data_IF_154693677395
#
_entry.id   IF_154693677395
#
_cell.length_a   1.000
_cell.length_b   1.000
_cell.length_c   1.000
_cell.angle_alpha   90.00
_cell.angle_beta   90.00
_cell.angle_gamma   90.00
#
_symmetry.space_group_name_H-M   'P 1'
#
loop_
_entity.id
_entity.type
_entity.pdbx_description
1 polymer ?
#
# COMPACT_ATOMS: atom_id res chain seq x y z
N UNK A 1 22.45 11.20 14.09
CA UNK A 1 23.02 9.52 14.28
C UNK A 1 21.83 9.02 14.21
N UNK A 2 21.98 8.05 13.46
CA UNK A 2 20.73 7.11 13.37
C UNK A 2 20.91 6.15 14.77
N UNK A 3 19.62 5.20 14.46
CA UNK A 3 20.02 3.63 14.83
C UNK A 3 20.55 2.32 14.06
N UNK A 4 21.82 2.19 14.36
CA UNK A 4 22.61 1.29 12.99
C UNK A 4 22.20 -0.38 13.76
N UNK A 5 21.92 -0.81 12.57
CA UNK A 5 21.84 -2.55 12.95
C UNK A 5 20.02 -2.79 12.83
N UNK A 6 19.39 -4.36 12.19
CA UNK A 6 18.41 -4.50 12.44
C UNK A 6 17.72 -4.49 13.57
N UNK A 7 16.35 -3.09 13.65
CA UNK A 7 15.60 -2.87 14.52
C UNK A 7 14.62 -4.02 14.18
N UNK A 8 14.00 -4.65 15.44
CA UNK A 8 12.74 -5.66 14.87
C UNK A 8 11.59 -4.48 15.21
N UNK A 9 10.53 -4.09 14.07
CA UNK A 9 9.74 -3.57 14.86
C UNK A 9 8.41 -4.19 14.84
N UNK A 10 8.10 -4.35 16.12
CA UNK A 10 6.85 -4.80 15.82
C UNK A 10 5.36 -4.61 15.19
N UNK A 11 4.85 -6.22 14.67
CA UNK A 11 4.02 -5.15 13.77
C UNK A 11 4.19 -4.55 12.24
N UNK A 12 5.68 -4.48 12.13
CA UNK A 12 5.79 -4.20 10.74
C UNK A 12 5.34 -4.75 9.58
N UNK A 13 4.88 -6.09 9.33
CA UNK A 13 4.72 -6.99 8.71
C UNK A 13 3.18 -6.28 8.09
N UNK A 14 2.42 -5.69 9.34
CA UNK A 14 1.03 -5.20 8.34
C UNK A 14 1.28 -3.69 7.59
N UNK A 15 2.43 -3.06 8.10
CA UNK A 15 3.11 -1.72 6.62
C UNK A 15 3.35 -2.47 5.64
N UNK A 16 4.58 -3.47 5.53
CA UNK A 16 4.82 -4.45 4.35
C UNK A 16 4.01 -5.04 3.05
N UNK A 17 2.85 -5.65 4.14
CA UNK A 17 1.78 -6.46 3.28
C UNK A 17 1.07 -4.99 2.72
N UNK A 18 0.13 -3.79 3.59
CA UNK A 18 -0.57 -2.89 2.80
C UNK A 18 0.70 -2.13 1.49
N UNK A 19 2.02 -2.21 1.32
CA UNK A 19 2.79 -1.97 0.20
C UNK A 19 2.75 -2.62 -0.29
N UNK A 20 3.07 -4.02 -0.22
CA UNK A 20 2.81 -5.04 -1.36
C UNK A 20 0.97 -5.14 -2.25
N UNK A 21 -0.05 -4.52 -1.44
CA UNK A 21 -1.36 -4.16 -2.42
C UNK A 21 -0.80 -3.08 -3.10
N UNK A 22 -0.12 -2.23 -3.10
CA UNK A 22 0.08 -0.92 -3.91
C UNK A 22 0.71 -1.11 -4.69
N UNK A 23 1.92 -1.98 -4.84
CA UNK A 23 2.62 -2.11 -5.98
C UNK A 23 1.75 -2.76 -7.03
N UNK A 24 0.81 -3.67 -7.17
CA UNK A 24 -0.13 -3.49 -8.53
C UNK A 24 -0.55 -2.25 -9.11
N UNK A 25 -0.82 -1.00 -8.32
CA UNK A 25 -1.14 -0.11 -8.92
C UNK A 25 0.50 0.74 -8.98
N UNK A 26 0.67 0.42 -10.80
CA UNK A 26 1.87 1.30 -11.18
C UNK A 26 2.23 2.82 -11.11
N UNK A 27 0.53 3.32 -10.74
CA UNK A 27 1.34 4.89 -10.52
C UNK A 27 1.44 5.20 -8.89
N UNK A 28 1.17 4.40 -7.92
CA UNK A 28 2.04 4.56 -6.93
C UNK A 28 2.86 3.90 -6.30
N UNK A 29 3.72 3.37 -7.59
CA UNK A 29 5.21 2.83 -7.16
C UNK A 29 6.13 3.34 -8.42
N UNK A 30 5.94 3.37 -9.37
CA UNK A 30 6.41 3.97 -10.80
C UNK A 30 6.04 5.42 -11.43
N UNK A 31 4.87 5.27 -11.39
CA UNK A 31 4.22 6.64 -12.15
C UNK A 31 3.60 7.39 -11.56
N UNK A 32 4.78 8.10 -10.49
CA UNK A 32 4.19 8.97 -9.19
C UNK A 32 3.18 10.03 -9.75
N UNK A 33 1.78 10.13 -8.88
CA UNK A 33 0.99 11.25 -9.60
C UNK A 33 2.02 12.38 -9.58
N UNK A 34 1.32 13.71 -10.33
CA UNK A 34 1.97 14.77 -10.22
C UNK A 34 1.31 15.82 -9.08
N UNK A 35 0.22 15.37 -8.67
CA UNK A 35 -0.52 15.73 -7.78
C UNK A 35 -0.77 14.98 -6.39
N UNK A 36 -1.18 15.40 -4.97
CA UNK A 36 -1.07 14.78 -3.96
C UNK A 36 -3.02 14.15 -3.91
N UNK A 37 -3.77 15.20 -4.52
CA UNK A 37 -5.32 14.45 -4.75
C UNK A 37 -5.56 13.40 -5.56
N UNK A 38 -4.55 12.95 -6.63
CA UNK A 38 -4.98 11.66 -7.74
C UNK A 38 -4.27 10.78 -7.35
N UNK A 39 -2.60 11.19 -6.25
CA UNK A 39 -2.09 10.04 -5.51
C UNK A 39 -3.41 9.33 -4.61
N UNK A 40 -3.75 10.41 -3.56
CA UNK A 40 -4.76 9.35 -2.36
C UNK A 40 -5.73 9.18 -3.07
N UNK A 41 -6.48 9.69 -4.43
CA UNK A 41 -7.84 9.01 -4.71
C UNK A 41 -7.20 7.43 -5.42
N UNK A 42 -6.02 7.49 -5.58
CA UNK A 42 -5.32 5.80 -6.45
C UNK A 42 -4.71 5.34 -5.39
N UNK A 43 -4.79 5.54 -4.32
CA UNK A 43 -4.47 4.70 -2.74
C UNK A 43 -6.14 4.05 -2.46
N UNK A 44 -7.09 5.08 -2.22
CA UNK A 44 -8.35 5.03 -1.87
C UNK A 44 -8.83 3.61 -2.81
N UNK A 45 -8.72 3.45 -4.42
CA UNK A 45 -9.15 2.92 -5.31
C UNK A 45 -8.67 1.75 -5.26
N UNK A 46 -6.80 1.38 -4.77
CA UNK A 46 -6.46 0.28 -4.43
C UNK A 46 -7.23 -0.70 -3.27
N UNK A 47 -6.92 0.17 -2.55
CA UNK A 47 -7.82 -0.74 -1.31
C UNK A 47 -9.19 -0.92 -1.28
N UNK A 48 -10.48 -0.11 -2.17
CA UNK A 48 -11.26 -0.44 -2.25
C UNK A 48 -11.52 -1.91 -3.22
N UNK A 49 -10.52 -2.04 -4.66
CA UNK A 49 -10.22 -3.09 -5.25
C UNK A 49 -9.99 -4.46 -4.34
N UNK A 50 -9.12 -4.46 -3.22
CA UNK A 50 -8.60 -5.18 -2.46
C UNK A 50 -9.74 -5.91 -1.67
N UNK A 51 -10.62 -4.65 -1.17
CA UNK A 51 -11.78 -5.32 -0.03
C UNK A 51 -12.62 -5.82 -1.02
N UNK A 52 -12.99 -5.27 -2.06
CA UNK A 52 -14.37 -5.79 -2.59
C UNK A 52 -13.36 -7.28 -3.82
N UNK A 53 -12.59 -7.49 -3.89
CA UNK A 53 -12.04 -8.87 -3.95
C UNK A 53 -12.40 -9.93 -2.66
N UNK A 54 -11.66 -9.31 -1.47
CA UNK A 54 -12.23 -10.25 -0.34
C UNK A 54 -13.41 -10.64 -0.21
N UNK A 55 -14.67 -9.72 -0.54
CA UNK A 55 -16.00 -10.11 0.00
C UNK A 55 -16.27 -10.76 -1.25
N UNK A 56 -15.80 -11.34 -2.47
CA UNK A 56 -16.14 -12.09 -3.42
C UNK A 56 -15.59 -13.32 -3.30
N UNK A 57 -14.46 -13.12 -2.47
CA UNK A 57 -13.97 -14.92 -2.27
C UNK A 57 -14.60 -15.22 -0.67
N UNK A 58 -15.23 -14.35 0.07
CA UNK A 58 -16.14 -14.66 0.90
C UNK A 58 -17.49 -15.38 0.62
N UNK A 59 -17.89 -14.42 -0.15
CA UNK A 59 -19.50 -15.38 -0.94
C UNK A 59 -19.22 -16.37 -1.67
#
# INVERSE_FOLDING_TARGET
MGISGFVVIPMRWIVERSNVWMDRCKSLVKNFDRTLDNANARIHLCFIRFMLKRLAKAS
#
